data_IF_740613731724
#
_entry.id   IF_740613731724
#
_cell.length_a   1.000
_cell.length_b   1.000
_cell.length_c   1.000
_cell.angle_alpha   90.00
_cell.angle_beta   90.00
_cell.angle_gamma   90.00
#
_symmetry.space_group_name_H-M   'P 1'
#
loop_
_entity.id
_entity.type
_entity.pdbx_description
1 polymer ?
#
# COMPACT_ATOMS: atom_id res chain seq x y z
N UNK A 1 17.60 1.18 -0.51
CA UNK A 1 16.57 2.32 -1.00
C UNK A 1 15.17 2.10 -0.82
N UNK A 2 14.80 2.65 -0.85
CA UNK A 2 13.37 3.45 0.41
C UNK A 2 12.35 3.03 -0.90
N UNK A 3 11.33 2.72 -0.86
CA UNK A 3 10.36 2.87 -1.92
C UNK A 3 8.62 2.73 -1.03
N UNK A 4 7.99 3.41 -2.16
CA UNK A 4 6.65 3.55 -1.70
C UNK A 4 5.85 2.30 -2.54
N UNK A 5 5.51 1.63 -1.93
CA UNK A 5 4.44 0.60 -2.77
C UNK A 5 2.85 1.06 -2.58
N UNK A 6 1.98 0.96 -3.73
CA UNK A 6 0.95 1.23 -3.77
C UNK A 6 0.07 -0.03 -3.92
N UNK A 7 -0.66 -0.39 -3.10
CA UNK A 7 -1.08 -2.19 -3.18
C UNK A 7 -2.64 -1.63 -3.39
N UNK A 8 -3.05 -2.64 -3.86
CA UNK A 8 -5.19 -2.50 -4.25
C UNK A 8 -5.70 -3.73 -3.92
N UNK A 9 -6.34 -4.10 -2.78
CA UNK A 9 -6.82 -5.55 -2.69
C UNK A 9 -8.10 -5.55 -3.68
N UNK A 10 -8.75 -6.10 -4.33
CA UNK A 10 -10.11 -6.11 -4.74
C UNK A 10 -11.11 -7.06 -4.27
N UNK A 11 -12.26 -7.27 -4.11
CA UNK A 11 -13.15 -8.02 -3.44
C UNK A 11 -14.36 -7.85 -3.99
N UNK A 12 -15.47 -8.38 -3.40
CA UNK A 12 -16.83 -8.53 -3.47
C UNK A 12 -17.72 -7.98 -2.60
N UNK A 13 -17.65 -6.88 -1.83
CA UNK A 13 -18.39 -6.13 -1.33
C UNK A 13 -18.09 -4.43 -0.96
N UNK A 14 -18.97 -3.70 -0.58
CA UNK A 14 -18.55 -2.44 -0.56
C UNK A 14 -17.57 -2.66 1.33
N UNK A 15 -16.11 -1.45 1.21
CA UNK A 15 -15.73 -1.82 2.43
C UNK A 15 -16.29 -0.14 3.36
N UNK A 16 -16.39 -0.05 4.41
CA UNK A 16 -17.21 0.60 5.31
C UNK A 16 -16.05 1.53 5.81
N UNK A 17 -16.63 2.43 6.26
CA UNK A 17 -15.27 3.37 6.97
C UNK A 17 -15.01 3.12 8.06
N UNK A 18 -15.39 2.74 8.57
CA UNK A 18 -14.79 1.55 10.06
C UNK A 18 -13.84 0.67 9.70
N UNK A 19 -13.88 -0.16 8.63
CA UNK A 19 -12.95 -0.93 8.23
C UNK A 19 -11.79 -0.35 7.48
N UNK A 20 -11.82 1.06 6.66
CA UNK A 20 -10.66 1.64 6.33
C UNK A 20 -10.43 2.05 7.51
N UNK A 21 -10.58 2.74 8.72
CA UNK A 21 -9.83 3.48 9.79
C UNK A 21 -9.16 2.37 10.52
N UNK A 22 -10.11 0.56 10.45
CA UNK A 22 -8.79 -0.15 11.04
C UNK A 22 -7.53 -0.04 10.31
N UNK A 23 -7.67 -0.64 8.91
CA UNK A 23 -6.39 -0.72 7.93
C UNK A 23 -5.46 0.61 8.10
N UNK A 24 -6.11 1.76 8.20
CA UNK A 24 -4.75 3.13 8.04
C UNK A 24 -4.40 2.91 9.47
N UNK A 25 -4.99 2.50 10.93
CA UNK A 25 -4.49 2.23 12.06
C UNK A 25 -2.90 1.33 11.63
N UNK A 26 -3.25 0.04 11.56
CA UNK A 26 -2.91 -1.02 10.94
C UNK A 26 -1.58 -0.64 9.85
N UNK A 27 -1.86 0.07 8.88
CA UNK A 27 -0.59 0.10 8.38
C UNK A 27 0.31 1.74 8.36
N UNK A 28 -0.18 2.30 9.55
CA UNK A 28 0.03 3.61 9.90
C UNK A 28 1.85 3.39 10.69
N UNK A 29 2.04 2.07 11.47
CA UNK A 29 3.10 1.73 11.67
C UNK A 29 4.45 1.15 10.10
N UNK A 30 3.81 1.46 9.60
CA UNK A 30 4.44 0.95 8.33
C UNK A 30 5.01 2.50 7.18
N UNK A 31 4.07 3.94 7.90
CA UNK A 31 4.45 4.85 7.10
C UNK A 31 3.43 4.93 6.09
N UNK A 32 2.15 4.49 5.92
CA UNK A 32 1.48 3.81 5.22
C UNK A 32 0.25 4.71 5.35
N UNK A 33 -0.57 5.00 4.40
CA UNK A 33 -1.77 5.66 4.14
C UNK A 33 -3.01 4.49 3.79
N UNK A 34 -3.92 4.58 3.89
CA UNK A 34 -4.76 3.52 3.29
C UNK A 34 -6.23 3.92 2.72
N UNK A 35 -6.70 3.50 1.88
CA UNK A 35 -7.92 3.79 1.41
C UNK A 35 -8.76 2.49 0.74
N UNK A 36 -10.03 3.09 0.08
CA UNK A 36 -11.54 1.82 0.04
C UNK A 36 -12.50 2.32 0.29
N UNK A 37 -12.75 3.38 1.24
CA UNK A 37 -14.05 3.71 1.48
C UNK A 37 -15.03 3.84 0.86
N UNK A 38 -16.09 3.25 0.26
CA UNK A 38 -17.33 3.60 -0.90
C UNK A 38 -16.82 2.64 -1.60
N UNK A 39 -16.21 1.68 -1.80
CA UNK A 39 -15.63 1.11 -3.16
C UNK A 39 -14.84 -0.32 -2.61
N UNK A 40 -15.36 -1.30 -3.13
CA UNK A 40 -15.62 -2.85 -3.65
C UNK A 40 -14.45 -3.33 -3.65
N UNK A 41 -13.18 -2.34 -2.91
CA UNK A 41 -12.26 -2.93 -2.09
C UNK A 41 -11.17 -2.07 -1.15
N UNK A 42 -10.01 -2.42 -1.16
CA UNK A 42 -9.15 -1.57 -0.14
C UNK A 42 -8.03 -1.48 -1.08
N UNK A 43 -7.20 -0.56 -0.58
CA UNK A 43 -5.48 -0.58 -0.48
C UNK A 43 -5.04 0.38 0.51
N UNK A 44 -3.47 0.48 0.22
CA UNK A 44 -2.36 0.84 1.39
C UNK A 44 -1.46 1.59 0.65
N UNK A 45 -0.77 2.56 0.74
CA UNK A 45 0.73 2.84 0.00
C UNK A 45 1.43 2.73 1.11
N UNK A 46 2.63 1.89 1.69
CA UNK A 46 3.72 1.71 2.25
C UNK A 46 4.59 2.26 2.15
N UNK A 47 5.42 2.58 2.55
CA UNK A 47 6.90 2.65 2.70
C UNK A 47 8.07 1.58 3.26
N UNK A 48 8.28 0.66 2.11
CA UNK A 48 9.32 0.13 2.66
C UNK A 48 11.10 0.24 1.85
N UNK A 49 11.80 -1.04 2.80
CA UNK A 49 13.28 -0.49 2.12
C UNK A 49 13.47 -1.76 1.29
N UNK A 50 14.37 -2.13 0.37
CA UNK A 50 14.52 -2.86 -0.49
C UNK A 50 15.42 -2.60 -1.72
N UNK A 51 16.23 -3.96 -1.87
CA UNK A 51 17.41 -3.44 -3.04
C UNK A 51 16.82 -3.22 -4.35
N UNK A 52 15.63 -3.41 -4.57
CA UNK A 52 15.43 -3.36 -5.87
C UNK A 52 13.50 -3.21 -5.86
N UNK A 53 12.95 -2.94 -6.63
CA UNK A 53 11.30 -2.73 -7.02
C UNK A 53 10.61 -4.19 -6.66
N UNK A 54 10.93 -5.36 -7.81
CA UNK A 54 10.83 -6.95 -7.14
C UNK A 54 10.98 -6.93 -5.83
N UNK A 55 12.07 -6.45 -4.96
CA UNK A 55 11.96 -7.13 -3.84
C UNK A 55 11.16 -6.09 -2.91
N UNK A 56 10.75 -4.66 -3.36
CA UNK A 56 9.60 -4.16 -2.41
C UNK A 56 8.59 -4.56 -2.28
N UNK A 57 8.29 -4.56 -3.99
CA UNK A 57 7.00 -5.61 -3.79
C UNK A 57 6.55 -6.86 -3.12
N UNK A 58 7.59 -7.38 -3.04
CA UNK A 58 7.20 -8.46 -1.79
C UNK A 58 7.70 -8.13 -0.26
N UNK A 59 8.04 -7.34 -0.05
CA UNK A 59 8.12 -7.03 1.10
C UNK A 59 6.77 -6.80 1.80
N UNK A 60 6.23 -5.51 0.91
CA UNK A 60 5.19 -5.14 1.00
C UNK A 60 3.90 -5.59 1.00
N UNK A 61 3.82 -6.94 0.19
CA UNK A 61 2.82 -7.54 0.24
C UNK A 61 2.62 -8.46 1.32
N UNK A 62 4.16 -8.93 2.33
CA UNK A 62 4.10 -9.34 3.53
C UNK A 62 3.42 -8.60 4.91
N UNK A 63 4.31 -7.51 4.39
CA UNK A 63 3.49 -6.47 5.65
C UNK A 63 2.24 -5.87 5.37
N UNK A 64 1.47 -6.28 4.05
CA UNK A 64 0.52 -5.25 3.93
C UNK A 64 -0.86 -6.57 4.62
N UNK A 65 -0.66 -7.92 4.13
CA UNK A 65 -1.26 -9.33 4.43
C UNK A 65 -1.38 -9.30 5.64
N UNK A 66 -0.15 -9.37 6.60
CA UNK A 66 0.60 -8.98 8.21
C UNK A 66 -0.90 -7.83 8.80
N UNK A 67 -0.43 -7.01 8.26
CA UNK A 67 -1.37 -5.42 8.67
C UNK A 67 -3.14 -6.02 8.68
N UNK A 68 -3.29 -6.49 7.40
CA UNK A 68 -5.01 -6.76 7.22
C UNK A 68 -5.19 -7.55 8.01
N UNK A 69 -4.19 -8.75 8.57
CA UNK A 69 -4.67 -9.68 9.44
C UNK A 69 -5.01 -9.14 10.87
N UNK A 70 -4.39 -8.20 10.73
CA UNK A 70 -4.81 -7.67 12.50
C UNK A 70 -6.05 -6.65 12.47
N UNK A 71 -6.73 -6.58 11.60
CA UNK A 71 -7.93 -6.20 11.21
C UNK A 71 -9.23 -7.05 10.97
N UNK A 72 -10.66 -6.43 10.73
CA UNK A 72 -11.55 -7.11 10.71
C UNK A 72 -11.74 -7.29 8.99
N UNK A 73 -11.15 -6.66 8.28
CA UNK A 73 -11.07 -6.78 7.07
C UNK A 73 -11.25 -8.45 6.24
N UNK A 74 -11.26 -8.62 5.44
CA UNK A 74 -11.37 -9.66 4.79
C UNK A 74 -10.06 -9.79 3.56
N UNK A 75 -9.65 -10.98 3.93
CA UNK A 75 -8.04 -11.49 3.18
C UNK A 75 -8.36 -11.22 1.73
N UNK A 76 -8.54 -10.24 1.06
CA UNK A 76 -8.79 -10.36 -1.20
C UNK A 76 -7.56 -10.32 -1.02
N UNK A 77 -7.44 -10.61 -2.51
CA UNK A 77 -6.12 -11.02 -3.00
C UNK A 77 -5.98 -9.76 -3.55
N UNK A 78 -4.48 -9.06 -3.55
CA UNK A 78 -3.70 -7.89 -4.31
C UNK A 78 -3.99 -8.41 -5.66
N UNK A 79 -4.96 -6.94 -6.31
CA UNK A 79 -5.26 -7.50 -7.68
C UNK A 79 -3.96 -6.07 -8.28
N UNK A 80 -3.56 -5.41 -7.86
CA UNK A 80 -2.65 -4.04 -8.52
C UNK A 80 -1.16 -4.24 -7.32
N UNK A 81 -0.57 -3.90 -7.43
CA UNK A 81 1.23 -3.61 -6.93
C UNK A 81 1.78 -2.58 -7.52
N UNK A 82 2.40 -0.99 -7.48
CA UNK A 82 3.15 -0.25 -7.88
C UNK A 82 3.95 0.22 -7.21
N UNK A 83 5.16 0.43 -7.59
CA UNK A 83 6.08 0.51 -6.88
C UNK A 83 6.98 2.06 -7.40
N UNK A 84 7.26 2.79 -6.30
CA UNK A 84 8.30 4.16 -7.01
C UNK A 84 9.05 4.42 -5.63
N UNK A 85 10.23 4.53 -6.66
CA UNK A 85 11.61 4.44 -5.80
C UNK A 85 11.67 6.06 -5.31
N UNK A 86 11.34 5.92 -4.42
CA UNK A 86 11.63 7.66 -3.71
C UNK A 86 12.70 8.25 -4.44
N UNK A 87 13.96 8.27 -4.35
CA UNK A 87 14.88 8.83 -4.81
C UNK A 87 15.05 9.11 -6.25
N UNK A 88 14.36 8.08 -7.28
CA UNK A 88 14.07 8.29 -8.61
C UNK A 88 12.90 9.31 -8.53
N UNK A 89 12.08 9.49 -8.01
CA UNK A 89 10.81 10.29 -8.05
C UNK A 89 11.30 11.44 -7.66
N UNK A 90 12.18 11.36 -6.43
CA UNK A 90 12.75 13.07 -6.27
C UNK A 90 13.52 13.54 -7.31
N UNK A 91 14.15 12.69 -8.27
CA UNK A 91 15.05 13.31 -9.28
C UNK A 91 14.44 13.17 -10.57
N UNK A 92 13.58 12.45 -10.78
CA UNK A 92 12.68 13.13 -11.77
C UNK A 92 11.98 14.68 -11.77
N UNK A 93 11.31 14.70 -10.42
CA UNK A 93 10.63 16.45 -10.20
C UNK A 93 12.16 17.33 -10.32
N UNK A 94 12.97 16.96 -9.79
CA UNK A 94 14.53 17.88 -10.44
C UNK A 94 15.04 17.58 -12.10
N UNK A 95 14.52 16.75 -12.18
CA UNK A 95 14.61 16.54 -14.02
C UNK A 95 14.12 17.03 -14.85
N UNK A 96 12.22 17.88 -14.86
CA UNK A 96 11.43 18.04 -15.09
C UNK A 96 11.29 19.57 -15.10
N UNK A 97 12.04 20.37 -14.85
CA UNK A 97 11.86 21.69 -14.84
C UNK A 97 11.67 22.24 -16.04
N UNK A 98 12.00 21.62 -16.91
CA UNK A 98 11.86 22.06 -18.24
C UNK A 98 11.40 22.96 -18.38
#
# INVERSE_FOLDING_TARGET
MKYSVSLQAEGDREVTLEEVVELADAVAGLGGIASGFGTMGYGAQIIVEADNSDAAVDIALEKFAAAVATTSLPAWPVARAETIAEDEDYADLDAEPQ
#
